data_IF_139381667422
#
_entry.id   IF_139381667422
#
_cell.length_a   1.000
_cell.length_b   1.000
_cell.length_c   1.000
_cell.angle_alpha   90.00
_cell.angle_beta   90.00
_cell.angle_gamma   90.00
#
_symmetry.space_group_name_H-M   'P 1'
#
loop_
_entity.id
_entity.type
_entity.pdbx_description
1 polymer ?
#
# COMPACT_ATOMS: atom_id res chain seq x y z
N UNK A 1 7.24 -11.03 -18.81
CA UNK A 1 7.64 -10.87 -17.59
C UNK A 1 7.54 -11.70 -16.60
N UNK A 2 6.19 -12.69 -16.75
CA UNK A 2 5.99 -13.86 -15.65
C UNK A 2 5.70 -13.37 -14.42
N UNK A 3 5.17 -11.54 -14.27
CA UNK A 3 5.46 -10.80 -13.28
C UNK A 3 3.37 -10.29 -13.17
N UNK A 4 2.79 -10.25 -12.25
CA UNK A 4 1.21 -9.80 -11.34
C UNK A 4 1.47 -8.47 -10.93
N UNK A 5 0.63 -7.32 -11.29
CA UNK A 5 -0.51 -7.40 -12.05
C UNK A 5 -0.40 -6.99 -13.31
N UNK A 6 -1.11 -7.36 -14.38
CA UNK A 6 -1.45 -6.92 -15.77
C UNK A 6 -2.72 -6.83 -15.58
N UNK A 7 -3.16 -5.74 -16.60
CA UNK A 7 -4.56 -5.88 -17.29
C UNK A 7 -4.55 -5.55 -18.88
N UNK A 8 -5.43 -6.03 -19.71
CA UNK A 8 -5.33 -5.92 -20.99
C UNK A 8 -7.08 -4.94 -20.84
N UNK A 9 -7.07 -4.06 -21.65
CA UNK A 9 -8.09 -2.78 -22.17
C UNK A 9 -8.12 -3.03 -23.81
N UNK A 10 -8.89 -3.23 -24.11
CA UNK A 10 -8.79 -3.79 -25.82
C UNK A 10 -7.93 -4.07 -26.19
N UNK A 11 -7.04 -3.47 -27.20
CA UNK A 11 -5.90 -3.61 -27.56
C UNK A 11 -4.33 -3.20 -26.27
N UNK A 12 -4.37 -2.19 -25.60
CA UNK A 12 -4.18 -1.93 -24.83
C UNK A 12 -3.59 -2.88 -24.00
N UNK A 13 -1.78 -3.55 -23.12
CA UNK A 13 -1.73 -4.26 -22.58
C UNK A 13 -0.88 -3.23 -21.67
N UNK A 14 -1.37 -3.61 -20.36
CA UNK A 14 -0.42 -3.03 -19.13
C UNK A 14 0.28 -3.79 -18.12
N UNK A 15 1.21 -3.56 -17.57
CA UNK A 15 2.11 -4.26 -16.55
C UNK A 15 2.71 -3.00 -15.73
N UNK A 16 2.86 -2.90 -13.86
CA UNK A 16 3.30 -2.37 -13.41
C UNK A 16 1.98 -1.64 -12.78
N UNK A 17 1.96 -1.99 -11.57
CA UNK A 17 0.71 -1.47 -10.37
C UNK A 17 0.46 -0.50 -10.35
N UNK A 18 1.34 0.75 -10.49
CA UNK A 18 1.24 2.59 -10.57
C UNK A 18 1.20 2.81 -11.77
N UNK A 19 1.28 2.08 -12.91
CA UNK A 19 0.74 2.77 -14.05
C UNK A 19 -0.57 2.33 -14.18
N UNK A 20 -0.89 0.48 -13.74
CA UNK A 20 -2.35 0.49 -14.23
C UNK A 20 -3.34 0.92 -12.82
N UNK A 21 -2.92 1.76 -12.26
CA UNK A 21 -3.40 2.37 -11.22
C UNK A 21 -3.90 4.10 -11.52
N UNK A 22 -2.96 4.55 -12.41
CA UNK A 22 -3.21 6.30 -13.19
C UNK A 22 -3.83 5.89 -14.28
N UNK A 23 -3.99 4.37 -15.08
CA UNK A 23 -4.50 4.31 -16.14
C UNK A 23 -6.09 4.07 -15.76
N UNK A 24 -6.43 3.62 -14.83
CA UNK A 24 -8.20 3.10 -14.00
C UNK A 24 -8.58 4.43 -13.64
N UNK A 25 -7.77 5.53 -12.60
CA UNK A 25 -7.84 6.45 -12.40
C UNK A 25 -8.13 7.15 -13.18
N UNK A 26 -7.76 7.53 -14.40
CA UNK A 26 -8.06 8.14 -15.78
C UNK A 26 -9.29 8.68 -16.50
N UNK A 27 -9.88 7.82 -15.81
CA UNK A 27 -11.72 7.18 -16.55
C UNK A 27 -12.42 8.29 -15.79
N UNK A 28 -13.49 9.10 -16.83
CA UNK A 28 -14.30 10.25 -15.69
C UNK A 28 -15.32 9.60 -15.19
N UNK A 29 -15.51 8.64 -14.79
CA UNK A 29 -16.12 7.62 -13.67
C UNK A 29 -15.54 7.77 -12.70
N UNK A 30 -13.99 7.65 -12.36
CA UNK A 30 -13.31 7.63 -11.02
C UNK A 30 -13.54 8.91 -11.00
N UNK A 31 -13.67 9.38 -9.22
CA UNK A 31 -13.66 10.67 -8.45
C UNK A 31 -12.27 10.97 -8.73
N UNK A 32 -12.41 12.45 -8.58
CA UNK A 32 -10.41 13.05 -9.40
C UNK A 32 -9.92 12.92 -8.25
N UNK A 33 -10.25 13.20 -6.62
CA UNK A 33 -9.01 12.85 -5.81
C UNK A 33 -8.45 11.48 -5.52
N UNK A 34 -8.54 10.55 -6.16
CA UNK A 34 -7.73 9.40 -6.38
C UNK A 34 -6.43 9.83 -7.30
N UNK A 35 -6.59 10.74 -8.80
CA UNK A 35 -5.78 11.05 -9.14
C UNK A 35 -5.51 12.60 -9.73
N UNK A 36 -5.76 13.42 -9.49
CA UNK A 36 -6.00 14.80 -9.50
C UNK A 36 -5.50 15.17 -11.06
N UNK A 37 -6.62 15.83 -12.11
CA UNK A 37 -5.89 16.89 -13.25
C UNK A 37 -4.76 17.49 -12.68
N UNK A 38 -4.86 18.27 -11.72
CA UNK A 38 -4.15 19.35 -11.39
C UNK A 38 -2.50 19.21 -11.10
N UNK A 39 -1.68 19.73 -12.18
CA UNK A 39 -0.51 19.12 -12.05
C UNK A 39 0.55 19.07 -10.93
N UNK A 40 0.15 19.74 -9.77
CA UNK A 40 1.15 20.25 -8.74
C UNK A 40 0.82 18.86 -7.64
N UNK A 41 -0.86 18.49 -7.64
CA UNK A 41 -1.29 17.67 -6.81
C UNK A 41 -0.75 16.32 -7.05
N UNK A 42 -1.21 16.23 -8.25
CA UNK A 42 -0.80 15.00 -9.33
C UNK A 42 0.82 14.46 -9.06
N UNK A 43 1.96 15.26 -9.15
CA UNK A 43 3.06 15.79 -8.90
C UNK A 43 3.59 15.07 -7.43
N UNK A 44 2.97 15.47 -6.82
CA UNK A 44 2.94 14.93 -5.14
C UNK A 44 2.61 13.66 -4.87
N UNK A 45 1.74 13.20 -5.88
CA UNK A 45 1.14 11.43 -5.55
C UNK A 45 2.05 10.77 -6.51
N UNK A 46 2.90 11.01 -7.12
CA UNK A 46 3.84 10.69 -8.41
C UNK A 46 5.08 10.47 -7.78
N UNK A 47 5.38 11.39 -6.70
CA UNK A 47 6.47 11.46 -5.61
C UNK A 47 6.23 10.32 -4.33
N UNK A 48 4.72 9.76 -4.25
CA UNK A 48 5.24 9.01 -3.47
C UNK A 48 4.79 7.56 -3.97
N UNK A 49 4.46 7.35 -4.97
CA UNK A 49 4.34 6.76 -5.61
C UNK A 49 5.77 5.92 -6.13
N UNK A 50 6.33 6.82 -6.47
CA UNK A 50 7.89 6.30 -6.72
C UNK A 50 8.69 6.10 -6.21
N UNK A 51 9.03 6.90 -5.01
CA UNK A 51 9.16 6.69 -3.57
C UNK A 51 9.48 5.01 -2.84
N UNK A 52 7.99 4.82 -3.35
CA UNK A 52 7.40 3.68 -2.68
C UNK A 52 7.85 2.18 -3.57
N UNK A 53 8.01 2.45 -4.58
CA UNK A 53 9.01 1.24 -5.75
C UNK A 53 10.55 1.34 -4.85
N UNK A 54 10.98 2.66 -4.87
CA UNK A 54 12.38 2.38 -4.40
C UNK A 54 13.07 1.95 -3.01
N UNK A 55 11.87 2.59 -2.00
CA UNK A 55 12.34 2.13 -0.84
C UNK A 55 11.31 1.18 0.21
N UNK A 56 10.41 1.27 0.31
CA UNK A 56 9.28 -0.16 1.05
C UNK A 56 8.87 -0.89 0.50
N UNK A 57 9.25 -1.00 -0.56
CA UNK A 57 8.80 -2.42 -1.45
C UNK A 57 9.66 -3.09 -1.15
N UNK A 58 11.21 -2.50 -0.91
CA UNK A 58 12.45 -3.25 -0.89
C UNK A 58 12.69 -3.94 0.37
N UNK A 59 11.82 -3.07 1.61
CA UNK A 59 11.72 -3.66 3.24
C UNK A 59 10.91 -4.98 3.04
N UNK A 60 9.78 -4.37 2.35
CA UNK A 60 8.48 -5.77 2.77
C UNK A 60 8.93 -7.22 2.11
N UNK A 61 10.03 -7.76 2.06
CA UNK A 61 10.26 -9.09 1.58
C UNK A 61 9.13 -9.55 1.91
N UNK A 62 8.83 -10.64 1.65
CA UNK A 62 7.65 -11.88 2.18
C UNK A 62 8.81 -12.85 2.96
N UNK A 63 8.82 -13.93 2.40
CA UNK A 63 9.66 -14.78 3.16
C UNK A 63 11.26 -14.68 3.33
N UNK A 64 11.71 -14.04 3.64
CA UNK A 64 12.93 -13.68 3.85
C UNK A 64 14.12 -14.72 3.42
N UNK A 65 15.04 -15.57 2.84
CA UNK A 65 15.71 -16.50 2.90
C UNK A 65 16.48 -16.90 3.91
N UNK A 66 17.19 -15.67 4.55
CA UNK A 66 17.45 -16.08 5.62
C UNK A 66 17.54 -14.70 6.77
N UNK A 67 17.93 -14.52 7.92
CA UNK A 67 17.99 -14.10 9.21
C UNK A 67 18.55 -12.73 8.87
N UNK A 68 19.61 -12.45 8.30
CA UNK A 68 19.94 -11.00 8.19
C UNK A 68 19.29 -10.13 6.90
N UNK A 69 19.03 -10.79 5.60
CA UNK A 69 18.14 -10.65 4.56
C UNK A 69 16.79 -9.69 5.70
N UNK A 70 16.26 -10.70 6.41
CA UNK A 70 14.99 -10.43 7.38
C UNK A 70 14.92 -9.29 8.13
N UNK A 71 16.36 -8.61 9.05
CA UNK A 71 16.98 -7.97 9.82
C UNK A 71 16.92 -6.55 9.06
N UNK A 72 17.66 -6.79 8.20
CA UNK A 72 17.66 -5.50 6.74
C UNK A 72 16.38 -5.07 6.36
N UNK A 73 15.47 -5.75 6.23
CA UNK A 73 13.84 -5.35 5.69
C UNK A 73 13.71 -5.02 6.47
N UNK A 74 13.43 -5.56 8.07
CA UNK A 74 12.84 -4.86 8.88
C UNK A 74 13.16 -3.56 9.51
N UNK A 75 14.49 -3.22 9.35
CA UNK A 75 15.47 -1.87 9.45
C UNK A 75 14.74 -0.69 8.19
N UNK A 76 14.68 -1.37 7.03
CA UNK A 76 14.21 -0.99 5.79
C UNK A 76 12.42 -0.36 6.40
N UNK A 77 11.96 -1.51 6.47
CA UNK A 77 10.96 -1.23 6.99
C UNK A 77 9.91 0.11 7.84
N UNK A 78 10.93 -0.17 9.22
CA UNK A 78 10.57 0.66 10.48
C UNK A 78 11.14 2.15 9.89
N UNK A 79 12.03 2.51 9.13
CA UNK A 79 12.62 3.56 8.73
C UNK A 79 11.35 4.44 7.33
N UNK A 80 10.74 3.51 6.80
CA UNK A 80 10.33 3.83 5.49
C UNK A 80 8.57 4.17 6.39
N UNK A 81 7.71 3.30 7.33
CA UNK A 81 7.30 3.79 8.21
C UNK A 81 6.95 5.63 9.20
N UNK A 82 8.26 5.55 9.26
CA UNK A 82 8.77 6.39 10.15
C UNK A 82 8.80 8.12 9.18
N UNK A 83 9.31 7.15 7.95
CA UNK A 83 8.86 8.75 6.87
C UNK A 83 8.08 8.86 6.91
N UNK A 84 6.88 7.76 6.07
CA UNK A 84 5.18 7.90 5.69
C UNK A 84 5.09 8.73 6.69
N UNK A 85 5.33 8.72 8.26
CA UNK A 85 4.42 9.52 9.63
C UNK A 85 4.78 10.94 9.80
N UNK A 86 6.60 11.17 9.47
CA UNK A 86 6.66 12.30 9.59
C UNK A 86 6.45 13.56 8.44
N UNK A 87 6.53 12.86 7.08
CA UNK A 87 6.70 13.49 6.10
C UNK A 87 4.98 13.72 5.27
N UNK A 88 4.29 12.47 5.18
CA UNK A 88 2.94 12.51 4.81
C UNK A 88 1.77 12.42 5.32
N UNK A 89 2.06 12.14 6.82
CA UNK A 89 1.12 12.17 7.57
C UNK A 89 0.96 13.30 8.13
N UNK A 90 0.15 14.23 8.17
CA UNK A 90 -0.25 15.63 8.73
C UNK A 90 -1.30 15.17 10.19
N UNK A 91 -1.01 16.02 11.36
CA UNK A 91 -1.98 15.90 12.12
C UNK A 91 -3.71 16.18 12.21
N UNK A 92 -4.12 15.59 12.50
CA UNK A 92 -5.80 15.77 12.52
C UNK A 92 -6.25 15.52 10.80
N UNK A 93 -5.35 14.93 9.93
CA UNK A 93 -5.74 14.34 8.68
C UNK A 93 -6.03 13.08 8.54
N UNK A 94 -6.43 12.77 7.47
CA UNK A 94 -6.66 11.29 7.37
C UNK A 94 -6.29 10.43 6.77
N UNK A 95 -5.43 10.96 5.21
CA UNK A 95 -4.62 10.44 4.19
C UNK A 95 -3.50 11.38 3.87
N UNK A 96 -2.64 10.21 3.22
CA UNK A 96 -1.45 10.84 3.01
C UNK A 96 -1.02 12.30 2.24
N UNK A 97 -0.63 13.14 2.27
CA UNK A 97 -0.30 14.65 1.61
C UNK A 97 -1.31 15.54 2.58
N UNK A 98 -1.63 15.10 3.90
CA UNK A 98 -2.98 15.75 4.69
C UNK A 98 -4.27 16.03 3.70
N UNK A 99 -4.79 14.98 2.78
CA UNK A 99 -6.27 15.13 2.51
C UNK A 99 -7.35 14.96 3.52
N UNK A 100 -8.49 14.87 3.25
CA UNK A 100 -9.91 14.54 3.51
C UNK A 100 -10.25 13.55 2.84
N UNK A 101 -9.51 13.11 1.39
CA UNK A 101 -10.15 12.21 0.76
C UNK A 101 -8.85 11.14 0.67
N UNK A 102 -9.05 9.74 0.40
CA UNK A 102 -7.74 9.17 -0.08
C UNK A 102 -7.43 9.12 -1.65
N UNK A 103 -5.70 8.85 -1.86
CA UNK A 103 -5.51 8.92 -3.58
C UNK A 103 -4.99 7.33 -3.84
N UNK A 104 -4.65 7.24 -4.96
CA UNK A 104 -3.93 6.14 -5.19
C UNK A 104 -2.87 5.73 -4.31
N UNK A 105 -1.96 6.66 -4.22
CA UNK A 105 -0.54 6.52 -3.01
C UNK A 105 -1.52 5.66 -1.59
N UNK A 106 -2.42 6.35 -1.59
CA UNK A 106 -2.97 5.55 0.17
C UNK A 106 -3.24 4.13 0.12
N UNK A 107 -3.80 4.05 -1.30
CA UNK A 107 -4.11 2.22 -1.51
C UNK A 107 -3.10 1.57 -1.59
N UNK A 108 -2.21 2.18 -2.74
CA UNK A 108 -0.95 1.71 -2.63
C UNK A 108 -0.13 1.36 -1.50
N UNK A 109 0.33 2.21 -0.66
CA UNK A 109 0.93 2.08 0.31
C UNK A 109 0.21 1.25 1.42
N UNK A 110 -1.25 1.30 1.77
CA UNK A 110 -1.56 1.25 2.60
C UNK A 110 -1.48 -0.78 2.79
N UNK A 111 -2.12 -1.36 0.97
CA UNK A 111 -1.62 -2.11 0.88
C UNK A 111 -0.54 -3.12 1.06
N UNK A 112 0.65 -2.56 0.65
CA UNK A 112 2.16 -2.93 1.03
C UNK A 112 2.41 -3.05 2.12
N UNK A 113 1.99 -1.81 3.58
CA UNK A 113 2.11 -2.21 4.73
C UNK A 113 1.64 -3.25 5.31
N UNK A 114 0.20 -3.65 4.95
CA UNK A 114 -0.58 -4.87 5.08
C UNK A 114 -0.31 -6.14 4.96
N UNK A 115 0.91 -6.04 4.04
CA UNK A 115 1.35 -7.29 3.47
C UNK A 115 3.15 -7.71 4.83
N UNK A 116 3.17 -6.69 5.70
CA UNK A 116 3.68 -7.07 7.25
C UNK A 116 2.56 -8.34 7.87
N UNK A 117 1.79 -8.81 7.54
CA UNK A 117 1.54 -9.84 8.19
C UNK A 117 1.98 -11.26 7.49
N UNK A 118 2.38 -11.31 6.70
CA UNK A 118 3.45 -12.09 6.15
C UNK A 118 4.87 -12.36 7.29
N UNK A 119 5.34 -11.64 7.98
CA UNK A 119 6.11 -11.42 8.42
C UNK A 119 5.52 -12.01 10.42
N UNK A 120 3.97 -12.50 10.30
CA UNK A 120 3.42 -12.71 11.68
C UNK A 120 2.81 -11.42 12.00
N UNK A 121 1.64 -12.31 12.70
CA UNK A 121 0.58 -11.34 13.11
C UNK A 121 1.19 -10.30 14.40
N UNK A 122 1.59 -10.96 15.39
CA UNK A 122 2.44 -10.79 16.68
C UNK A 122 3.49 -9.83 15.94
N UNK A 123 4.68 -9.40 15.02
CA UNK A 123 5.44 -9.11 14.82
C UNK A 123 4.75 -7.98 14.13
N UNK A 124 4.02 -7.86 13.12
CA UNK A 124 3.38 -7.01 12.37
C UNK A 124 2.93 -5.96 13.41
N UNK A 125 2.12 -6.46 14.69
CA UNK A 125 1.39 -5.45 15.46
C UNK A 125 2.75 -5.03 16.89
N UNK A 126 3.48 -5.94 16.99
CA UNK A 126 4.59 -4.90 17.53
C UNK A 126 5.15 -3.40 16.96
N UNK A 127 5.22 -3.90 15.47
CA UNK A 127 5.70 -3.23 14.69
C UNK A 127 4.99 -1.82 14.58
N UNK A 128 3.40 -1.99 13.96
CA UNK A 128 2.54 -1.09 13.96
C UNK A 128 2.67 -0.21 15.40
N UNK A 129 2.01 -0.89 16.78
CA UNK A 129 2.25 -0.04 17.83
C UNK A 129 3.01 0.37 17.97
N UNK A 130 4.27 0.91 17.43
CA UNK A 130 5.36 2.07 17.45
C UNK A 130 4.70 3.03 16.72
N UNK A 131 3.60 3.02 15.68
CA UNK A 131 3.11 3.99 14.73
C UNK A 131 1.80 4.08 14.86
N UNK A 132 1.64 4.99 15.55
CA UNK A 132 -0.35 5.38 15.42
C UNK A 132 -0.68 5.85 14.59
N UNK A 133 0.08 7.16 14.50
CA UNK A 133 -0.69 7.14 13.22
C UNK A 133 -0.85 6.62 11.78
N UNK A 134 -0.35 5.94 11.49
CA UNK A 134 0.16 4.89 10.40
C UNK A 134 -0.85 3.80 10.72
N UNK A 135 -1.35 3.43 11.80
CA UNK A 135 -2.71 2.36 12.33
C UNK A 135 -3.70 3.52 12.14
N UNK A 136 -4.01 4.56 12.86
CA UNK A 136 -5.02 5.10 12.32
C UNK A 136 -5.50 5.72 11.01
N UNK A 137 -4.37 6.00 9.63
CA UNK A 137 -4.74 6.00 8.19
C UNK A 137 -4.41 4.84 8.06
N UNK A 138 -4.34 3.63 8.63
CA UNK A 138 -4.55 2.21 7.66
C UNK A 138 -6.13 2.13 7.91
N UNK A 139 -6.36 2.12 9.22
CA UNK A 139 -8.15 2.10 9.49
C UNK A 139 -9.11 3.23 8.72
N UNK A 140 -7.98 4.62 8.23
CA UNK A 140 -8.95 4.89 7.61
C UNK A 140 -9.55 4.95 5.44
N UNK A 141 -8.23 4.49 5.31
CA UNK A 141 -8.33 3.80 4.16
C UNK A 141 -8.88 2.48 4.20
N UNK A 142 -8.91 1.60 5.01
CA UNK A 142 -9.78 0.72 4.96
C UNK A 142 -11.38 0.76 5.00
N UNK A 143 -12.07 2.27 5.91
CA UNK A 143 -12.99 2.52 5.98
C UNK A 143 -13.72 2.89 4.67
N UNK A 144 -12.80 4.12 4.21
CA UNK A 144 -12.53 4.73 2.81
C UNK A 144 -13.37 4.13 1.49
N UNK A 145 -12.74 2.79 1.45
CA UNK A 145 -12.80 1.97 0.56
C UNK A 145 -13.64 0.41 0.58
N UNK A 146 -14.34 0.53 1.49
CA UNK A 146 -15.33 -0.44 2.18
C UNK A 146 -16.81 -0.44 0.90
N UNK A 147 -17.25 -1.04 0.36
CA UNK A 147 -17.27 -2.49 0.59
C UNK A 147 -16.60 -3.20 0.40
N UNK A 148 -15.50 -3.06 -0.82
CA UNK A 148 -13.92 -3.29 -1.64
C UNK A 148 -13.28 -3.50 -0.87
N UNK A 149 -12.71 -2.97 -0.10
CA UNK A 149 -11.52 -3.43 0.92
C UNK A 149 -12.03 -4.76 1.37
N UNK A 150 -12.86 -5.20 1.99
CA UNK A 150 -13.33 -6.29 2.69
C UNK A 150 -13.35 -7.08 1.90
N UNK A 151 -14.11 -7.28 0.68
CA UNK A 151 -14.40 -8.57 -0.35
C UNK A 151 -13.21 -8.64 -1.04
N UNK A 152 -12.42 -8.03 -1.42
CA UNK A 152 -10.15 -8.31 -1.73
C UNK A 152 -10.30 -9.25 -0.86
N UNK A 153 -9.99 -8.90 0.27
CA UNK A 153 -9.19 -9.22 1.34
C UNK A 153 -9.76 -10.81 1.91
N UNK A 154 -10.76 -10.61 1.37
CA UNK A 154 -11.51 -11.82 2.07
C UNK A 154 -11.11 -13.17 1.27
N UNK A 155 -10.37 -12.81 0.04
CA UNK A 155 -9.58 -14.09 -0.69
C UNK A 155 -8.02 -14.10 -0.27
N UNK A 156 -7.22 -13.51 0.17
CA UNK A 156 -6.29 -13.20 0.90
C UNK A 156 -6.37 -14.16 1.78
N UNK A 157 -7.70 -14.24 3.08
CA UNK A 157 -7.33 -14.44 4.42
C UNK A 157 -7.73 -16.25 3.53
N UNK A 158 -8.72 -16.66 2.70
CA UNK A 158 -8.95 -17.78 2.02
C UNK A 158 -7.86 -18.42 1.71
N UNK A 159 -6.94 -17.61 1.31
CA UNK A 159 -5.55 -18.31 0.66
C UNK A 159 -4.65 -18.38 2.12
N UNK A 160 -4.57 -17.62 2.54
CA UNK A 160 -3.58 -17.92 3.68
C UNK A 160 -3.95 -19.09 4.96
N UNK A 161 -5.63 -19.22 4.84
CA UNK A 161 -6.08 -20.34 5.48
C UNK A 161 -6.08 -21.90 4.76
N UNK A 162 -5.78 -21.72 3.84
CA UNK A 162 -5.87 -23.16 2.98
C UNK A 162 -4.36 -23.39 2.92
N UNK A 163 -3.02 -22.33 2.69
CA UNK A 163 -1.88 -22.73 3.15
C UNK A 163 -1.12 -22.65 3.97
N UNK A 164 -1.78 -22.23 5.58
CA UNK A 164 -1.45 -22.78 6.89
C UNK A 164 -1.32 -24.43 6.59
N UNK A 165 -0.24 -24.71 7.50
CA UNK A 165 -0.33 -26.36 7.81
C UNK A 165 -1.34 -27.23 8.78
N UNK A 166 -2.06 -27.40 8.22
CA UNK A 166 -2.71 -28.00 9.32
C UNK A 166 -2.01 -28.38 10.74
N UNK A 167 -2.00 -27.76 11.88
CA UNK A 167 -1.55 -28.52 13.01
C UNK A 167 -2.77 -29.24 13.67
#
# INVERSE_FOLDING_TARGET
MGQVPAITDGELNLYESHAILRYLSSFPSVPDHWYPNEPAQRAKIDVILDWHHSNLRRGALGAPPNAEIAQKGKKILCSSLAKIENLWLKDGLKFLLGKSQPSIADLSLCCQVMQLQAVGEKEAERILDQHKKIRDWIENVKKATEPHFSEVHEVLEYWKNKASPKL
#
